data_IF_395531310153
#
_entry.id   IF_395531310153
#
_cell.length_a   1.000
_cell.length_b   1.000
_cell.length_c   1.000
_cell.angle_alpha   90.00
_cell.angle_beta   90.00
_cell.angle_gamma   90.00
#
_symmetry.space_group_name_H-M   'P 1'
#
loop_
_entity.id
_entity.type
_entity.pdbx_description
1 polymer ?
#
# COMPACT_ATOMS: atom_id res chain seq x y z
N UNK A 1 -8.87 3.17 -13.81
CA UNK A 1 -7.30 4.01 -13.83
C UNK A 1 -6.56 3.01 -14.13
N UNK A 2 -5.35 2.95 -14.23
CA UNK A 2 -4.05 1.75 -14.69
C UNK A 2 -3.09 1.82 -13.25
N UNK A 3 -3.54 0.31 -13.16
CA UNK A 3 -2.13 -0.34 -11.91
C UNK A 3 -1.20 -0.48 -12.11
N UNK A 4 -0.97 -0.31 -13.39
CA UNK A 4 0.70 0.10 -13.91
C UNK A 4 0.75 1.39 -13.30
N UNK A 5 0.04 2.64 -13.17
CA UNK A 5 0.59 3.88 -12.66
C UNK A 5 1.08 3.79 -11.30
N UNK A 6 0.26 2.66 -10.37
CA UNK A 6 0.59 2.27 -8.95
C UNK A 6 1.64 1.49 -8.86
N UNK A 7 1.67 0.25 -9.11
CA UNK A 7 3.48 -0.30 -9.82
C UNK A 7 4.47 0.63 -10.12
N UNK A 8 4.67 1.68 -11.37
CA UNK A 8 5.89 2.76 -11.26
C UNK A 8 5.99 3.62 -10.30
N UNK A 9 4.52 3.66 -9.51
CA UNK A 9 5.13 4.29 -8.09
C UNK A 9 5.84 3.51 -7.33
N UNK A 10 5.25 2.58 -7.49
CA UNK A 10 6.53 1.73 -5.59
C UNK A 10 7.84 1.50 -6.36
N UNK A 11 8.02 1.02 -7.29
CA UNK A 11 9.03 1.29 -8.18
C UNK A 11 10.51 2.19 -7.98
N UNK A 12 9.76 3.46 -7.84
CA UNK A 12 10.82 5.13 -7.92
C UNK A 12 10.45 4.71 -6.27
N UNK A 13 9.41 4.50 -5.38
CA UNK A 13 9.50 4.55 -3.95
C UNK A 13 10.74 3.86 -3.54
N UNK A 14 10.89 2.44 -3.99
CA UNK A 14 12.07 0.97 -3.68
C UNK A 14 13.28 1.99 -4.30
N UNK A 15 13.21 2.65 -5.10
CA UNK A 15 14.33 2.83 -6.09
C UNK A 15 14.94 4.07 -5.44
N UNK A 16 14.52 4.94 -4.61
CA UNK A 16 14.67 6.35 -3.91
C UNK A 16 14.48 6.41 -2.60
N UNK A 17 15.85 5.97 -2.04
CA UNK A 17 15.68 6.16 -0.32
C UNK A 17 15.16 7.59 0.76
N UNK A 18 15.54 8.58 -0.32
CA UNK A 18 14.78 9.98 0.22
C UNK A 18 13.47 9.99 -0.10
N UNK A 19 12.53 9.47 -1.10
CA UNK A 19 11.76 9.78 -1.33
C UNK A 19 10.47 8.49 -0.64
N UNK A 20 11.48 7.18 -0.32
CA UNK A 20 10.77 6.45 0.53
C UNK A 20 10.89 6.69 1.97
N UNK A 21 11.81 7.67 2.55
CA UNK A 21 11.50 8.27 3.88
C UNK A 21 10.45 9.50 4.07
N UNK A 22 10.47 10.24 2.87
CA UNK A 22 9.14 11.13 2.72
C UNK A 22 7.68 10.80 2.67
N UNK A 23 7.67 9.54 2.20
CA UNK A 23 6.58 8.88 2.05
C UNK A 23 6.50 8.12 3.41
N UNK A 24 6.73 7.41 3.86
CA UNK A 24 6.54 7.23 5.21
C UNK A 24 6.16 8.54 6.20
N UNK A 25 6.66 9.41 6.50
CA UNK A 25 6.73 10.75 6.93
C UNK A 25 5.74 10.99 6.81
N UNK A 26 5.18 11.13 6.10
CA UNK A 26 3.81 11.92 5.29
C UNK A 26 2.76 11.15 5.10
N UNK A 27 2.96 9.66 4.72
CA UNK A 27 1.48 9.15 4.49
C UNK A 27 1.23 7.62 6.13
N UNK A 28 2.10 7.99 6.63
CA UNK A 28 2.16 7.21 7.67
C UNK A 28 1.56 8.31 9.16
N UNK A 29 0.35 8.01 9.22
CA UNK A 29 -0.35 8.22 10.58
C UNK A 29 0.06 7.65 11.52
N UNK A 30 1.05 8.63 12.56
CA UNK A 30 1.20 7.62 13.88
C UNK A 30 0.17 7.83 15.09
N UNK A 31 -0.84 7.10 14.92
CA UNK A 31 -2.24 6.98 15.27
C UNK A 31 -1.63 7.16 16.86
N UNK A 32 -2.64 7.30 18.02
CA UNK A 32 -2.14 7.65 19.50
C UNK A 32 -1.78 6.47 20.20
N UNK A 33 -1.91 5.30 19.70
CA UNK A 33 -2.00 3.79 20.41
C UNK A 33 -0.85 2.80 19.87
N UNK A 34 -0.14 3.83 18.84
CA UNK A 34 1.53 2.91 18.14
C UNK A 34 0.55 1.84 16.82
N UNK A 35 -0.94 1.85 16.53
CA UNK A 35 -0.79 1.73 15.07
C UNK A 35 -0.65 2.35 14.42
N UNK A 36 0.39 1.79 13.40
CA UNK A 36 1.02 2.66 12.14
C UNK A 36 -0.53 2.26 10.97
N UNK A 37 -1.12 3.61 10.81
CA UNK A 37 -1.94 3.98 9.72
C UNK A 37 -1.93 4.69 8.53
N UNK A 38 -1.59 3.90 7.45
CA UNK A 38 -1.43 4.45 6.06
C UNK A 38 -2.50 4.90 5.49
N UNK A 39 -2.81 6.28 5.39
CA UNK A 39 -3.68 7.19 5.01
C UNK A 39 -3.61 7.06 3.35
N UNK A 40 -4.45 6.04 2.75
CA UNK A 40 -4.40 6.45 1.08
C UNK A 40 -4.83 7.55 0.63
N UNK A 41 -5.15 8.33 0.86
CA UNK A 41 -5.63 9.52 0.55
C UNK A 41 -4.25 10.13 -0.25
N UNK A 42 -3.64 10.63 1.42
CA UNK A 42 -1.96 11.65 0.98
C UNK A 42 -1.34 10.53 0.39
N UNK A 43 -1.56 8.82 0.62
CA UNK A 43 -0.30 8.05 -0.82
C UNK A 43 -0.87 8.54 -2.43
N UNK A 44 -2.06 9.19 -2.59
CA UNK A 44 -2.77 9.27 -3.79
C UNK A 44 -2.31 10.75 -3.74
N UNK A 45 -2.22 11.46 -3.09
CA UNK A 45 -1.74 12.77 -3.39
C UNK A 45 -0.39 13.04 -3.67
N UNK A 46 0.30 12.14 -2.66
CA UNK A 46 1.91 12.31 -2.37
C UNK A 46 2.27 11.55 -4.39
N UNK A 47 1.54 10.80 -4.41
CA UNK A 47 1.83 9.99 -6.07
C UNK A 47 1.37 11.22 -6.89
N UNK A 48 0.49 12.10 -6.81
CA UNK A 48 0.47 12.96 -7.92
C UNK A 48 1.26 13.99 -7.77
N UNK A 49 2.20 14.15 -6.85
CA UNK A 49 2.74 15.24 -6.40
C UNK A 49 4.25 14.46 -7.65
N UNK A 50 4.39 13.55 -7.37
CA UNK A 50 5.57 13.16 -8.63
C UNK A 50 4.36 13.10 -9.95
N UNK A 51 3.98 13.11 -10.17
CA UNK A 51 3.74 13.06 -11.71
C UNK A 51 2.32 11.39 -11.73
N UNK A 52 2.46 11.17 -10.49
CA UNK A 52 1.34 9.73 -10.38
C UNK A 52 0.12 10.11 -10.57
N UNK A 53 -0.82 9.50 -11.64
CA UNK A 53 -2.55 9.70 -10.83
C UNK A 53 -3.46 8.36 -11.36
N UNK A 54 -3.88 7.96 -10.11
CA UNK A 54 -4.31 6.98 -9.69
C UNK A 54 -5.58 7.24 -8.10
N UNK A 55 -6.29 6.53 -7.99
CA UNK A 55 -7.27 6.90 -6.95
C UNK A 55 -6.75 5.73 -6.00
N UNK A 56 -7.52 5.96 -4.97
CA UNK A 56 -7.80 4.94 -3.90
C UNK A 56 -8.27 3.64 -3.91
N UNK A 57 -8.87 3.61 -4.73
CA UNK A 57 -9.09 2.38 -5.14
C UNK A 57 -8.16 1.34 -6.10
N UNK A 58 -7.20 1.95 -6.71
CA UNK A 58 -6.68 1.33 -7.59
C UNK A 58 -5.24 1.04 -6.67
N UNK A 59 -5.01 2.16 -5.31
CA UNK A 59 -4.63 1.60 -3.97
C UNK A 59 -4.63 0.24 -2.95
N UNK A 60 -6.02 0.51 -3.82
CA UNK A 60 -6.34 -0.37 -2.38
C UNK A 60 -6.65 -1.68 -3.24
N UNK A 61 -6.76 -1.98 -4.98
CA UNK A 61 -6.60 -2.99 -5.65
C UNK A 61 -5.04 -3.49 -5.61
N UNK A 62 -4.14 -2.59 -5.46
CA UNK A 62 -2.77 -3.63 -5.28
C UNK A 62 -2.57 -4.07 -3.83
N UNK A 63 -2.95 -3.43 -3.13
CA UNK A 63 -2.92 -3.53 -1.49
C UNK A 63 -3.58 -4.78 -0.80
N UNK A 64 -4.65 -5.24 -1.51
CA UNK A 64 -5.63 -6.20 -1.48
C UNK A 64 -5.61 -7.35 -2.26
N UNK A 65 -4.62 -6.88 -3.59
CA UNK A 65 -4.79 -7.85 -4.53
C UNK A 65 -3.52 -8.62 -4.17
N UNK A 66 -2.55 -7.91 -3.27
CA UNK A 66 -1.44 -8.41 -2.67
C UNK A 66 -1.51 -9.35 -1.45
N UNK A 67 -2.53 -9.35 -0.97
CA UNK A 67 -2.91 -10.21 0.36
C UNK A 67 -4.35 -11.04 -0.34
N UNK A 68 -4.20 -11.71 -1.34
CA UNK A 68 -5.17 -12.10 -2.15
C UNK A 68 -4.56 -14.01 -2.10
N UNK A 69 -3.03 -13.86 -0.84
CA UNK A 69 -2.55 -14.98 -1.09
C UNK A 69 -3.94 -15.88 0.19
N UNK A 70 -4.94 -16.78 -0.10
CA UNK A 70 -5.92 -17.64 0.66
C UNK A 70 -4.96 -17.85 2.12
N UNK A 71 -6.03 -17.54 3.16
CA UNK A 71 -5.56 -17.97 4.05
C UNK A 71 -6.80 -19.15 3.81
N UNK A 72 -6.81 -20.49 3.42
CA UNK A 72 -7.13 -21.30 3.79
C UNK A 72 -6.92 -21.69 5.19
N UNK A 73 -8.15 -21.86 5.79
CA UNK A 73 -8.33 -22.68 7.28
C UNK A 73 -8.14 -24.25 6.31
N UNK A 74 -7.31 -24.44 6.21
CA UNK A 74 -7.18 -26.22 5.74
C UNK A 74 -7.03 -26.92 7.76
N UNK A 75 -8.12 -26.99 8.20
CA UNK A 75 -8.60 -27.62 8.66
C UNK A 75 -9.07 -29.12 8.56
N UNK A 76 -7.76 -29.55 8.22
CA UNK A 76 -8.20 -30.87 8.42
C UNK A 76 -8.07 -31.56 9.91
N UNK A 77 -9.30 -31.51 10.50
CA UNK A 77 -9.17 -32.66 11.47
C UNK A 77 -9.25 -33.64 11.46
N UNK A 78 -8.43 -34.36 11.61
CA UNK A 78 -8.06 -36.03 11.33
C UNK A 78 -8.48 -36.35 13.19
N UNK A 79 -9.64 -36.74 13.63
CA UNK A 79 -9.66 -37.32 14.58
C UNK A 79 -9.43 -38.85 14.59
N UNK A 80 -8.22 -39.25 15.30
CA UNK A 80 -8.05 -40.74 15.64
C UNK A 80 -8.67 -41.46 16.76
#
# INVERSE_FOLDING_TARGET
MSLEQVNAFYDVLSSDQVIYDEYCNKCCLRGLFGIWNWDKAKIVDFAASLGFIFTTDDLNMVLFEGDAGVVQPSMSVSVN
#
